data_IF_042666865637
#
_entry.id   IF_042666865637
#
_cell.length_a   1.000
_cell.length_b   1.000
_cell.length_c   1.000
_cell.angle_alpha   90.00
_cell.angle_beta   90.00
_cell.angle_gamma   90.00
#
_symmetry.space_group_name_H-M   'P 1'
#
loop_
_entity.id
_entity.type
_entity.pdbx_description
1 polymer ?
#
# COMPACT_ATOMS: atom_id res chain seq x y z
N UNK A 1 0.07 34.10 5.49
CA UNK A 1 -0.23 32.47 5.14
C UNK A 1 -0.75 31.92 5.85
N UNK A 2 -1.80 31.11 5.43
CA UNK A 2 -2.44 30.16 6.53
C UNK A 2 -1.82 29.02 7.40
N UNK A 3 -1.64 29.15 8.88
CA UNK A 3 -0.95 27.66 9.52
C UNK A 3 -2.45 26.68 9.30
N UNK A 4 -1.66 25.85 8.81
CA UNK A 4 -2.25 24.68 9.02
C UNK A 4 -3.40 24.28 10.76
N UNK A 5 -3.99 24.15 10.90
CA UNK A 5 -5.35 23.74 11.84
C UNK A 5 -5.11 22.64 13.05
N UNK A 6 -4.10 22.15 12.15
CA UNK A 6 -3.96 20.50 12.73
C UNK A 6 -2.44 20.32 13.28
N UNK A 7 -1.66 21.10 12.91
CA UNK A 7 -0.15 20.77 13.21
C UNK A 7 0.21 19.12 12.97
N UNK A 8 0.17 18.89 11.66
CA UNK A 8 0.18 18.16 11.37
C UNK A 8 1.74 17.94 10.48
N UNK A 9 2.62 18.10 10.88
CA UNK A 9 4.15 17.65 10.32
C UNK A 9 3.85 16.09 9.65
N UNK A 10 3.93 15.97 8.25
CA UNK A 10 3.72 14.64 7.20
C UNK A 10 4.21 13.59 8.29
N UNK A 11 3.58 12.67 9.31
CA UNK A 11 4.22 11.28 9.66
C UNK A 11 5.20 10.76 8.85
N UNK A 12 6.32 9.89 8.64
CA UNK A 12 7.03 9.46 7.94
C UNK A 12 6.02 8.01 7.99
N UNK A 13 6.06 7.47 6.99
CA UNK A 13 5.19 6.37 6.28
C UNK A 13 5.58 5.11 7.59
N UNK A 14 6.78 4.88 7.67
CA UNK A 14 7.31 3.77 8.54
C UNK A 14 6.42 4.02 9.50
N UNK A 15 6.53 5.42 10.34
CA UNK A 15 6.38 5.66 11.68
C UNK A 15 4.77 5.71 11.92
N UNK A 16 3.44 5.86 10.75
CA UNK A 16 2.47 5.72 10.82
C UNK A 16 2.22 3.93 10.99
N UNK A 17 2.88 3.33 9.31
CA UNK A 17 2.70 1.71 9.83
C UNK A 17 2.97 1.31 11.50
N UNK A 18 4.07 1.44 12.10
CA UNK A 18 4.63 1.42 13.68
C UNK A 18 3.00 1.51 14.16
N UNK A 19 2.15 2.63 14.10
CA UNK A 19 1.12 3.05 15.07
C UNK A 19 0.14 2.08 14.90
N UNK A 20 -0.40 2.13 13.43
CA UNK A 20 -1.37 1.41 13.20
C UNK A 20 -1.19 -0.32 13.35
N UNK A 21 -0.16 -0.98 13.12
CA UNK A 21 0.57 -2.12 13.63
C UNK A 21 0.17 -2.23 15.30
N UNK A 22 0.78 -1.39 16.07
CA UNK A 22 0.50 -1.39 17.68
C UNK A 22 -1.32 -1.13 17.37
N UNK A 23 -2.03 -0.88 16.95
CA UNK A 23 -3.68 -0.64 17.34
C UNK A 23 -3.73 -2.17 16.89
N UNK A 24 -3.50 -2.53 15.14
CA UNK A 24 -3.88 -4.22 15.24
C UNK A 24 -3.83 -5.44 16.33
N UNK A 25 -2.75 -5.09 16.55
CA UNK A 25 -2.38 -5.97 17.77
C UNK A 25 -3.22 -5.65 19.15
N UNK A 26 -3.80 -4.83 19.51
CA UNK A 26 -4.74 -4.64 19.96
C UNK A 26 -5.88 -5.49 20.22
N UNK A 27 -6.13 -5.38 18.72
CA UNK A 27 -8.08 -5.80 18.01
C UNK A 27 -7.40 -7.71 17.57
N UNK A 28 -6.58 -7.72 17.29
CA UNK A 28 -6.56 -8.98 16.51
C UNK A 28 -5.58 -9.97 17.26
N UNK A 29 -5.05 -11.56 17.16
CA UNK A 29 -4.21 -12.47 17.66
C UNK A 29 -2.94 -12.16 17.30
N UNK A 30 -1.76 -12.28 17.98
CA UNK A 30 -0.25 -12.52 17.30
C UNK A 30 -0.54 -13.50 16.16
N UNK A 31 -1.21 -15.00 16.58
CA UNK A 31 -0.88 -15.45 15.52
C UNK A 31 -1.05 -15.37 14.07
N UNK A 32 -0.67 -15.95 12.96
CA UNK A 32 -0.78 -15.47 11.70
C UNK A 32 -0.28 -13.84 11.17
N UNK A 33 0.00 -13.50 12.44
CA UNK A 33 0.15 -11.42 11.62
C UNK A 33 1.05 -12.09 10.41
N UNK A 34 2.13 -11.97 10.26
CA UNK A 34 3.13 -12.04 9.21
C UNK A 34 1.78 -12.69 7.70
N UNK A 35 1.46 -13.44 7.66
CA UNK A 35 0.50 -13.88 6.76
C UNK A 35 -0.35 -13.28 6.49
N UNK A 36 -1.15 -12.19 8.04
CA UNK A 36 -1.98 -11.44 7.70
C UNK A 36 -2.15 -10.32 6.87
N UNK A 37 -1.05 -9.63 6.83
CA UNK A 37 -0.26 -8.62 6.61
C UNK A 37 -0.26 -8.94 4.86
N UNK A 38 0.72 -9.86 4.63
CA UNK A 38 0.80 -9.99 3.38
C UNK A 38 -0.46 -10.76 2.55
N UNK A 39 -1.30 -11.25 2.98
CA UNK A 39 -2.86 -11.49 2.70
C UNK A 39 -3.77 -9.93 2.66
N UNK A 40 -3.62 -9.28 3.35
CA UNK A 40 -4.02 -7.33 3.45
C UNK A 40 -3.15 -7.03 2.07
N UNK A 41 -2.34 -6.97 2.24
CA UNK A 41 -1.60 -6.20 0.34
C UNK A 41 -2.00 -7.01 -0.44
N UNK A 42 -2.36 -7.91 -0.42
CA UNK A 42 -2.62 -8.63 -2.26
C UNK A 42 -4.16 -8.30 -1.76
N UNK A 43 -5.13 -8.16 -1.37
CA UNK A 43 -6.53 -7.33 -0.69
C UNK A 43 -6.58 -5.99 -1.17
N UNK A 44 -5.65 -5.36 -0.64
CA UNK A 44 -5.93 -4.23 -1.04
C UNK A 44 -5.63 -3.54 -2.72
N UNK A 45 -4.50 -4.68 -3.26
CA UNK A 45 -4.33 -4.45 -4.51
C UNK A 45 -5.37 -4.80 -5.78
N UNK A 46 -6.30 -6.53 -5.25
CA UNK A 46 -7.32 -6.23 -5.81
C UNK A 46 -8.39 -5.32 -5.31
N UNK A 47 -8.20 -4.44 -4.04
CA UNK A 47 -9.67 -3.53 -4.44
C UNK A 47 -9.30 -2.29 -5.16
N UNK A 48 -8.00 -2.26 -5.35
CA UNK A 48 -7.80 -1.26 -6.61
C UNK A 48 -8.02 -1.68 -7.64
N UNK A 49 -7.44 -2.78 -8.14
CA UNK A 49 -8.03 -3.26 -9.34
C UNK A 49 -9.35 -3.04 -9.65
N UNK A 50 -10.36 -3.73 -9.00
CA UNK A 50 -11.70 -3.33 -8.87
C UNK A 50 -12.03 -1.76 -8.73
N UNK A 51 -11.51 -1.25 -8.01
CA UNK A 51 -11.91 0.54 -8.07
C UNK A 51 -11.58 1.01 -9.68
N UNK A 52 -10.41 0.71 -10.26
CA UNK A 52 -10.01 1.20 -11.44
C UNK A 52 -10.70 0.72 -12.70
N UNK A 53 -11.27 -0.95 -12.64
CA UNK A 53 -12.06 -1.41 -13.42
C UNK A 53 -13.59 -0.36 -13.30
N UNK A 54 -13.98 -0.41 -11.92
CA UNK A 54 -15.50 0.32 -12.00
C UNK A 54 -15.40 1.74 -12.72
N UNK A 55 -14.39 2.40 -11.95
CA UNK A 55 -14.07 3.97 -12.73
C UNK A 55 -13.91 4.47 -14.55
N UNK A 56 -13.20 3.05 -15.18
CA UNK A 56 -12.88 3.02 -16.41
C UNK A 56 -14.11 2.40 -17.46
N UNK A 57 -15.37 1.70 -16.76
CA UNK A 57 -16.15 1.46 -16.99
C UNK A 57 -16.53 0.08 -17.89
N UNK A 58 -15.27 -0.87 -17.35
CA UNK A 58 -14.83 -2.13 -17.75
C UNK A 58 -15.37 -3.38 -16.47
N UNK A 59 -15.69 -2.77 -15.45
CA UNK A 59 -16.87 -3.79 -14.68
C UNK A 59 -18.40 -3.18 -14.67
N UNK A 60 -19.22 -4.06 -14.29
CA UNK A 60 -20.79 -4.16 -14.34
C UNK A 60 -21.66 -3.26 -13.62
N UNK A 61 -20.83 -2.80 -12.44
CA UNK A 61 -21.25 -1.69 -11.43
C UNK A 61 -20.18 -0.18 -11.79
N UNK A 62 -20.78 1.12 -11.90
CA UNK A 62 -19.42 2.05 -11.72
C UNK A 62 -18.97 2.51 -10.80
N UNK A 63 -17.99 3.42 -10.47
CA UNK A 63 -17.48 3.53 -9.25
C UNK A 63 -16.98 5.34 -9.94
N UNK A 64 -16.78 6.25 -9.21
CA UNK A 64 -15.99 7.17 -9.06
C UNK A 64 -14.14 7.34 -9.34
N UNK A 65 -13.72 8.23 -9.63
CA UNK A 65 -12.31 7.92 -9.46
C UNK A 65 -11.53 8.43 -7.84
N UNK A 66 -12.26 8.81 -7.09
CA UNK A 66 -11.94 8.93 -5.37
C UNK A 66 -11.62 7.49 -5.36
N UNK A 67 -12.41 6.86 -5.85
CA UNK A 67 -12.16 5.38 -5.02
C UNK A 67 -11.03 4.78 -5.60
N UNK A 68 -10.57 4.97 -6.37
CA UNK A 68 -9.28 4.01 -7.09
C UNK A 68 -7.91 5.01 -6.07
N UNK A 69 -7.93 6.91 -6.48
CA UNK A 69 -7.12 7.22 -4.94
C UNK A 69 -7.13 6.64 -3.60
N UNK A 70 -8.35 6.59 -3.29
CA UNK A 70 -8.50 5.96 -1.91
C UNK A 70 -8.03 4.22 -2.06
N UNK A 71 -7.75 3.05 -2.83
CA UNK A 71 -7.56 1.86 -3.14
C UNK A 71 -6.01 2.25 -2.84
N UNK A 72 -5.34 3.04 -3.95
CA UNK A 72 -4.15 3.32 -3.63
C UNK A 72 -3.55 3.70 -2.65
N UNK A 73 -3.95 4.75 -2.09
CA UNK A 73 -3.71 4.89 -0.46
C UNK A 73 -3.24 3.23 0.40
N UNK A 74 -4.45 3.16 0.12
CA UNK A 74 -4.39 1.66 1.02
C UNK A 74 -3.73 1.10 0.82
N UNK A 75 -3.32 0.65 -0.49
CA UNK A 75 -2.09 -0.17 -1.07
C UNK A 75 -0.55 -0.16 -0.17
N UNK A 76 -0.75 1.47 -0.44
CA UNK A 76 0.93 2.11 0.08
C UNK A 76 0.85 2.06 1.53
N UNK A 77 -0.31 2.18 2.29
CA UNK A 77 0.39 2.12 3.89
C UNK A 77 -0.22 1.00 4.40
N UNK A 78 -0.68 -0.05 3.39
CA UNK A 78 -0.88 -1.49 3.83
C UNK A 78 0.56 -2.35 3.68
N UNK A 79 1.14 -1.54 2.23
CA UNK A 79 2.64 -2.26 1.69
C UNK A 79 3.83 -1.84 3.29
N UNK A 80 3.77 -0.64 3.94
CA UNK A 80 4.75 -0.27 4.93
C UNK A 80 4.27 -1.06 6.38
N UNK A 81 2.66 -1.25 6.22
CA UNK A 81 2.49 -2.24 7.31
C UNK A 81 3.13 -3.50 7.28
N UNK A 82 2.81 -3.66 5.96
CA UNK A 82 3.72 -5.39 5.87
C UNK A 82 5.06 -5.29 6.28
N UNK A 83 5.55 -4.27 5.67
CA UNK A 83 7.02 -3.69 5.85
C UNK A 83 7.02 -4.10 6.96
N UNK A 84 6.81 -3.65 8.09
CA UNK A 84 7.14 -3.24 9.34
C UNK A 84 6.52 -4.67 10.24
N UNK A 85 5.61 -5.65 10.28
CA UNK A 85 5.51 -6.80 10.41
C UNK A 85 6.49 -7.69 9.95
N UNK A 86 6.90 -7.60 8.68
CA UNK A 86 7.95 -8.21 8.28
C UNK A 86 9.51 -8.00 8.75
N UNK A 87 10.05 -6.78 9.51
CA UNK A 87 11.11 -6.74 10.21
C UNK A 87 11.93 -5.90 8.86
N UNK A 88 11.44 -5.32 8.20
CA UNK A 88 12.01 -4.78 6.86
C UNK A 88 11.45 -3.22 6.87
N UNK A 89 12.54 -2.99 6.50
CA UNK A 89 12.97 -1.43 6.06
C UNK A 89 12.14 -1.16 4.38
N UNK A 90 11.65 -0.45 4.20
CA UNK A 90 11.93 0.17 2.94
C UNK A 90 11.73 1.96 2.95
N UNK A 91 12.28 2.42 1.95
CA UNK A 91 12.64 3.34 1.50
C UNK A 91 11.42 4.38 1.82
N UNK A 92 11.52 5.76 2.54
CA UNK A 92 10.51 6.93 2.70
C UNK A 92 10.45 7.13 0.76
N UNK A 93 9.15 7.26 0.07
CA UNK A 93 9.12 7.50 -0.92
C UNK A 93 9.41 8.79 -1.22
N UNK A 94 11.00 8.55 -2.80
CA UNK A 94 11.56 9.31 -2.99
C UNK A 94 10.83 10.38 -3.42
N UNK A 95 11.16 11.64 -3.38
CA UNK A 95 10.66 12.92 -3.97
C UNK A 95 10.65 12.69 -5.40
N UNK A 96 8.78 12.35 -6.16
CA UNK A 96 8.38 11.99 -6.80
C UNK A 96 8.90 12.79 -8.53
N UNK A 97 9.71 13.27 -8.20
CA UNK A 97 10.77 13.66 -9.76
C UNK A 97 11.85 12.69 -9.97
N UNK A 98 12.25 12.22 -8.56
CA UNK A 98 13.22 10.54 -9.04
C UNK A 98 12.77 10.00 -10.12
N UNK A 99 11.80 9.42 -9.15
CA UNK A 99 11.14 8.22 -10.22
C UNK A 99 10.51 8.32 -11.13
N UNK A 100 10.05 9.66 -12.35
CA UNK A 100 10.06 9.61 -13.08
C UNK A 100 11.39 9.48 -13.86
N UNK A 101 11.86 8.50 -14.56
CA UNK A 101 12.93 9.04 -15.51
C UNK A 101 12.42 8.15 -16.93
N UNK A 102 12.97 8.76 -18.17
CA UNK A 102 12.65 9.02 -19.10
C UNK A 102 12.36 7.55 -20.21
N UNK A 103 11.27 7.89 -20.89
CA UNK A 103 10.83 6.86 -21.77
C UNK A 103 9.92 5.71 -21.22
N UNK A 104 8.83 5.44 -21.63
CA UNK A 104 7.92 4.13 -21.53
C UNK A 104 7.21 4.27 -20.32
N UNK A 105 6.45 4.97 -20.21
CA UNK A 105 5.38 5.07 -19.20
C UNK A 105 4.23 3.90 -19.70
N UNK A 106 3.85 3.29 -19.05
CA UNK A 106 2.71 2.45 -19.78
C UNK A 106 1.78 3.15 -19.63
N UNK A 107 0.06 2.72 -20.36
CA UNK A 107 -0.64 3.41 -20.59
C UNK A 107 -1.14 3.25 -18.91
N UNK A 108 -2.48 4.26 -18.87
CA UNK A 108 -3.15 4.19 -17.16
C UNK A 108 -3.38 2.83 -16.82
N UNK A 109 -3.74 1.94 -17.78
CA UNK A 109 -4.32 0.22 -17.46
C UNK A 109 -3.29 -0.68 -17.00
N UNK A 110 -1.99 -0.14 -17.64
CA UNK A 110 -0.60 -1.34 -18.13
C UNK A 110 0.07 -0.61 -16.23
N UNK A 111 -0.38 -0.03 -16.03
CA UNK A 111 0.27 0.68 -14.73
C UNK A 111 0.00 -0.03 -13.45
N UNK A 112 -1.62 -0.25 -13.33
CA UNK A 112 -2.64 -1.02 -12.50
C UNK A 112 -2.54 -2.24 -12.66
N UNK A 113 -2.23 -3.10 -13.65
CA UNK A 113 -1.89 -4.18 -14.17
C UNK A 113 -0.07 -4.52 -13.63
N UNK A 114 0.87 -3.95 -13.73
CA UNK A 114 2.06 -3.78 -13.26
C UNK A 114 1.83 -3.88 -11.73
N UNK A 115 1.23 -2.84 -11.07
CA UNK A 115 1.37 -3.04 -9.55
C UNK A 115 0.71 -4.24 -8.91
N UNK A 116 -0.49 -4.71 -9.98
CA UNK A 116 -0.91 -5.76 -9.43
C UNK A 116 0.12 -7.16 -9.66
N UNK A 117 0.95 -7.12 -10.47
CA UNK A 117 1.78 -8.18 -11.16
C UNK A 117 2.69 -8.20 -10.30
N UNK A 118 3.55 -6.96 -9.50
CA UNK A 118 4.58 -7.03 -8.93
C UNK A 118 4.18 -7.94 -7.04
N UNK A 119 2.86 -6.70 -7.10
CA UNK A 119 2.68 -7.53 -5.91
C UNK A 119 2.51 -9.15 -5.47
N UNK A 120 1.92 -10.08 -7.12
CA UNK A 120 1.93 -11.08 -7.14
C UNK A 120 3.33 -11.70 -7.18
N UNK A 121 3.88 -11.09 -7.26
CA UNK A 121 5.63 -11.42 -7.32
C UNK A 121 6.41 -11.17 -5.50
N UNK A 122 5.74 -10.57 -4.94
CA UNK A 122 6.19 -10.10 -3.53
C UNK A 122 5.35 -11.44 -2.88
N UNK A 123 4.12 -11.50 -3.22
CA UNK A 123 3.52 -12.58 -2.17
C UNK A 123 3.96 -14.08 -2.71
N UNK A 124 4.61 -14.15 -4.34
CA UNK A 124 5.30 -15.80 -4.18
C UNK A 124 6.59 -15.60 -3.54
N UNK A 125 7.62 -14.59 -3.95
CA UNK A 125 8.63 -14.69 -2.79
C UNK A 125 9.02 -14.75 -1.22
N UNK A 126 7.86 -14.10 -0.56
CA UNK A 126 7.14 -14.47 0.92
C UNK A 126 6.69 -16.18 0.70
N UNK A 127 5.95 -16.58 -0.28
CA UNK A 127 5.88 -17.78 0.34
C UNK A 127 6.97 -18.70 -0.08
N UNK A 128 7.92 -18.73 -0.81
CA UNK A 128 9.30 -19.19 -1.24
C UNK A 128 9.96 -19.26 -0.40
N UNK A 129 10.44 -18.26 0.57
CA UNK A 129 10.94 -17.96 1.78
C UNK A 129 10.49 -18.82 3.19
N UNK A 130 9.69 -18.89 2.51
CA UNK A 130 8.74 -19.57 4.01
C UNK A 130 9.47 -21.05 4.35
N UNK A 131 9.56 -21.72 2.70
CA UNK A 131 10.23 -22.95 2.47
C UNK A 131 12.00 -23.01 2.76
N UNK A 132 12.56 -21.91 2.65
CA UNK A 132 13.89 -21.74 2.80
C UNK A 132 14.19 -20.23 3.89
N UNK A 133 14.62 -21.21 4.71
CA UNK A 133 14.55 -20.12 6.48
C UNK A 133 15.58 -19.13 6.57
N UNK A 134 16.56 -19.14 5.46
CA UNK A 134 17.62 -17.80 5.70
C UNK A 134 18.04 -17.72 4.07
N UNK A 135 17.79 -16.63 3.12
CA UNK A 135 18.28 -17.14 1.83
C UNK A 135 17.82 -15.87 0.83
N UNK A 136 18.64 -15.82 -0.19
CA UNK A 136 18.22 -14.56 -1.27
C UNK A 136 16.65 -14.65 -1.37
N UNK A 137 15.81 -15.36 -1.35
CA UNK A 137 14.15 -15.11 -1.13
C UNK A 137 13.92 -14.60 -0.18
N UNK A 138 14.63 -14.08 0.97
CA UNK A 138 14.39 -12.45 1.70
C UNK A 138 14.60 -11.49 1.45
N UNK A 139 15.70 -11.44 0.75
CA UNK A 139 16.24 -10.41 -0.21
C UNK A 139 15.36 -9.56 -0.83
N UNK A 140 14.65 -10.91 -1.81
CA UNK A 140 14.11 -10.86 -2.88
C UNK A 140 12.20 -10.12 -2.41
N UNK A 141 12.10 -10.98 -1.99
CA UNK A 141 11.11 -10.17 -1.05
C UNK A 141 10.59 -8.79 -0.24
N UNK A 142 11.52 -8.33 0.03
CA UNK A 142 11.89 -6.57 0.89
C UNK A 142 12.05 -5.95 -1.01
N UNK A 143 12.97 -6.35 -1.75
CA UNK A 143 13.14 -5.64 -3.00
C UNK A 143 11.36 -5.52 -3.96
N UNK A 144 11.25 -6.74 -3.82
CA UNK A 144 9.31 -6.28 -4.45
C UNK A 144 8.70 -5.53 -3.37
N UNK A 145 8.85 -5.28 -2.17
CA UNK A 145 7.81 -4.79 -1.29
C UNK A 145 7.46 -3.38 -1.54
N UNK A 146 9.42 -2.88 -1.97
CA UNK A 146 9.71 -1.25 -2.13
C UNK A 146 9.19 -1.27 -3.72
N UNK A 147 9.41 -2.28 -4.68
CA UNK A 147 8.62 -2.30 -6.38
C UNK A 147 7.11 -1.99 -6.65
N UNK A 148 6.41 -2.78 -4.87
CA UNK A 148 5.28 -1.85 -5.13
C UNK A 148 4.66 -0.41 -4.74
N UNK A 149 5.40 0.23 -3.67
CA UNK A 149 5.24 0.96 -3.16
C UNK A 149 5.58 1.75 -4.73
N UNK A 150 6.82 1.95 -5.29
CA UNK A 150 7.30 3.02 -6.28
C UNK A 150 6.56 2.44 -7.49
N UNK A 151 5.55 1.79 -7.74
CA UNK A 151 4.74 1.29 -8.60
C UNK A 151 3.31 1.72 -8.18
N UNK A 152 3.09 1.79 -7.39
CA UNK A 152 2.20 3.01 -6.80
C UNK A 152 2.03 4.20 -6.75
N UNK A 153 3.32 4.77 -7.09
CA UNK A 153 3.56 6.05 -7.04
C UNK A 153 3.64 6.76 -8.41
N UNK A 154 4.33 5.75 -9.23
CA UNK A 154 3.97 5.86 -10.49
C UNK A 154 2.44 5.94 -10.99
N UNK A 155 2.14 4.74 -10.56
CA UNK A 155 0.34 4.20 -10.92
C UNK A 155 -0.52 5.95 -10.57
N UNK A 156 0.05 6.76 -9.14
CA UNK A 156 -0.28 7.95 -8.57
C UNK A 156 -0.42 9.55 -9.75
N UNK A 157 1.31 8.97 -10.34
CA UNK A 157 1.53 10.33 -11.51
C UNK A 157 0.98 9.89 -12.61
N UNK A 158 0.77 8.92 -13.17
CA UNK A 158 -0.02 8.37 -14.15
C UNK A 158 -1.56 9.69 -14.61
N UNK A 159 -2.27 9.11 -13.20
CA UNK A 159 -3.26 9.36 -13.06
C UNK A 159 -3.96 10.17 -12.50
N UNK A 160 -2.76 11.39 -12.33
CA UNK A 160 -2.62 12.83 -11.00
C UNK A 160 -3.58 12.59 -10.24
N UNK A 161 -2.82 11.65 -9.30
CA UNK A 161 -3.59 11.45 -8.10
C UNK A 161 -2.62 12.51 -6.91
N UNK A 162 -2.89 13.00 -6.07
CA UNK A 162 -2.74 13.69 -4.83
C UNK A 162 -2.67 12.40 -3.81
N UNK A 163 -1.25 11.13 -3.83
CA UNK A 163 -1.42 10.21 -2.79
C UNK A 163 -0.92 10.54 -1.49
N UNK A 164 -0.25 11.96 -1.29
CA UNK A 164 -0.07 12.49 0.41
C UNK A 164 -1.66 13.02 1.11
N UNK A 165 -2.25 13.53 0.02
CA UNK A 165 -3.78 13.66 0.35
C UNK A 165 -4.49 12.50 0.53
N UNK A 166 -4.10 11.61 -0.42
CA UNK A 166 -5.14 10.20 -0.22
C UNK A 166 -4.65 9.39 1.06
N UNK A 167 -3.66 9.14 1.19
CA UNK A 167 -3.03 8.64 1.98
C UNK A 167 -3.61 9.57 3.71
N UNK A 168 -3.17 10.98 3.65
CA UNK A 168 -3.68 11.68 4.91
C UNK A 168 -5.41 11.45 4.99
N UNK A 169 -6.18 11.68 4.61
CA UNK A 169 -7.48 11.53 3.95
C UNK A 169 -7.82 10.18 4.66
N UNK A 170 -7.30 9.10 4.57
CA UNK A 170 -7.63 7.22 4.83
C UNK A 170 -7.04 7.58 6.21
N UNK A 171 -5.99 7.73 6.33
CA UNK A 171 -5.64 7.97 7.66
C UNK A 171 -6.34 8.46 8.17
N UNK A 172 -6.60 9.58 8.30
CA UNK A 172 -7.67 10.40 9.35
C UNK A 172 -9.27 9.75 9.81
N UNK A 173 -9.74 8.59 8.64
CA UNK A 173 -10.64 8.04 8.52
C UNK A 173 -10.47 6.64 9.40
N UNK A 174 -9.20 6.36 9.43
CA UNK A 174 -9.15 4.74 10.31
C UNK A 174 -8.90 5.05 11.37
N UNK A 175 -7.89 6.39 11.99
CA UNK A 175 -8.11 6.50 13.52
C UNK A 175 -9.28 7.03 14.20
N UNK A 176 -10.47 7.63 13.19
CA UNK A 176 -11.67 8.10 14.27
C UNK A 176 -13.09 7.10 13.87
N UNK A 177 -12.82 6.29 12.88
CA UNK A 177 -13.92 4.99 12.64
C UNK A 177 -14.15 3.74 14.01
N UNK A 178 -13.37 4.32 15.03
CA UNK A 178 -12.59 3.28 15.59
C UNK A 178 -12.46 1.73 15.27
N UNK A 179 -11.89 0.80 16.36
CA UNK A 179 -11.20 -0.47 16.03
C UNK A 179 -12.55 -1.77 16.31
N UNK A 180 -12.08 -2.68 15.56
CA UNK A 180 -12.94 -4.11 15.83
C UNK A 180 -13.19 -4.43 17.08
N UNK A 181 -14.37 -4.85 17.90
CA UNK A 181 -13.78 -5.05 19.50
C UNK A 181 -13.40 -6.61 19.00
N UNK A 182 -12.36 -6.71 19.84
CA UNK A 182 -11.86 -8.54 19.92
C UNK A 182 -12.95 -9.77 20.13
N UNK A 183 -12.62 -10.04 19.56
CA UNK A 183 -13.58 -11.94 19.02
C UNK A 183 -13.10 -12.47 20.60
N UNK A 184 -13.38 -12.56 21.47
CA UNK A 184 -13.14 -13.60 22.51
C UNK A 184 -13.67 -15.10 21.63
#
# INVERSE_FOLDING_TARGET
MPTDPYGLTPVPLAALAAQITQRLREHFPARKERDRQVLALAEETGELMGAYRRWTGQARRTGPFSDVAAELADVVITAYITAHVLDRVLPEPPDLAELIDDHTHPGGDEQVMHLFTITGRFVQAHLAGRTNATGPADEVATAHLADVVAAAYATATVHGIDLADAITTKTAVLFTRGWRTPRT
#
